data_IF_369055365896
#
_entry.id   IF_369055365896
#
_cell.length_a   1.000
_cell.length_b   1.000
_cell.length_c   1.000
_cell.angle_alpha   90.00
_cell.angle_beta   90.00
_cell.angle_gamma   90.00
#
_symmetry.space_group_name_H-M   'P 1'
#
loop_
_entity.id
_entity.type
_entity.pdbx_description
1 polymer ?
#
# COMPACT_ATOMS: atom_id res chain seq x y z
N UNK A 1 -10.14 -0.52 -14.26
CA UNK A 1 -10.64 -1.33 -13.73
C UNK A 1 -11.94 -1.10 -13.45
N UNK A 2 -12.16 -0.97 -13.15
CA UNK A 2 -14.12 -0.44 -12.95
C UNK A 2 -14.78 -0.31 -14.52
N UNK A 3 -14.19 -0.01 -14.78
CA UNK A 3 -15.06 0.02 -16.74
C UNK A 3 -14.62 -1.10 -17.51
N UNK A 4 -13.45 -1.96 -17.21
CA UNK A 4 -13.28 -3.16 -17.42
C UNK A 4 -14.08 -4.48 -17.10
N UNK A 5 -14.18 -4.22 -15.67
CA UNK A 5 -15.47 -5.09 -14.99
C UNK A 5 -16.77 -5.25 -15.92
N UNK A 6 -17.44 -3.99 -16.11
CA UNK A 6 -18.52 -3.71 -16.39
C UNK A 6 -18.69 -3.93 -18.29
N UNK A 7 -17.68 -3.43 -18.69
CA UNK A 7 -17.26 -4.26 -20.04
C UNK A 7 -17.22 -5.86 -19.87
N UNK A 8 -16.85 -6.32 -19.24
CA UNK A 8 -16.30 -7.69 -19.17
C UNK A 8 -15.15 -8.11 -19.54
N UNK A 9 -14.10 -6.69 -19.97
CA UNK A 9 -13.12 -7.33 -20.55
C UNK A 9 -12.24 -8.01 -19.06
N UNK A 10 -12.05 -7.84 -18.37
CA UNK A 10 -11.50 -8.75 -17.57
C UNK A 10 -12.92 -9.35 -16.56
N UNK A 11 -12.25 -10.64 -16.04
CA UNK A 11 -12.85 -11.29 -15.37
C UNK A 11 -13.38 -10.83 -13.71
N UNK A 12 -12.18 -10.84 -12.81
CA UNK A 12 -11.56 -9.99 -12.12
C UNK A 12 -10.57 -9.45 -11.33
N UNK A 13 -10.67 -8.81 -10.75
CA UNK A 13 -9.48 -7.49 -10.52
C UNK A 13 -9.11 -7.92 -8.87
N UNK A 14 -7.95 -7.96 -8.95
CA UNK A 14 -7.19 -7.71 -7.34
C UNK A 14 -7.01 -6.28 -7.31
N UNK A 15 -7.94 -5.58 -5.83
CA UNK A 15 -7.61 -4.41 -5.73
C UNK A 15 -7.28 -3.66 -4.80
N UNK A 16 -6.74 -2.57 -4.35
CA UNK A 16 -6.60 -2.08 -2.84
C UNK A 16 -7.08 -0.59 -2.47
N UNK A 17 -8.65 -0.79 -3.57
CA UNK A 17 -9.51 0.38 -2.84
C UNK A 17 -10.50 0.11 -3.25
N UNK A 18 -12.23 -0.03 -2.21
CA UNK A 18 -12.99 -0.33 -2.82
C UNK A 18 -13.82 0.51 -3.95
N UNK A 19 -14.30 -0.16 -4.73
CA UNK A 19 -14.78 0.10 -5.87
C UNK A 19 -16.23 0.79 -5.46
N UNK A 20 -17.00 1.81 -5.31
CA UNK A 20 -18.19 2.44 -4.86
C UNK A 20 -19.21 1.99 -6.09
N UNK A 21 -19.70 0.61 -5.97
CA UNK A 21 -20.43 0.21 -7.54
C UNK A 21 -20.97 -1.25 -7.42
N UNK A 22 -22.40 -0.75 -7.35
CA UNK A 22 -23.51 -2.00 -6.94
C UNK A 22 -23.31 -3.03 -7.67
N UNK A 23 -22.83 -2.88 -9.13
CA UNK A 23 -22.96 -3.82 -10.37
C UNK A 23 -21.64 -5.11 -10.17
N UNK A 24 -20.71 -4.20 -8.82
CA UNK A 24 -19.72 -4.90 -8.89
C UNK A 24 -19.76 -5.85 -7.14
N UNK A 25 -19.28 -6.89 -7.07
CA UNK A 25 -18.89 -7.88 -5.93
C UNK A 25 -17.46 -7.78 -5.65
N UNK A 26 -16.99 -7.27 -4.35
CA UNK A 26 -16.02 -7.53 -3.46
C UNK A 26 -15.69 -8.42 -2.57
N UNK A 27 -14.91 -9.05 -2.50
CA UNK A 27 -14.29 -10.00 -1.18
C UNK A 27 -13.22 -9.23 -1.08
N UNK A 28 -13.51 -9.06 0.61
CA UNK A 28 -11.86 -9.41 1.29
C UNK A 28 -10.78 -10.47 0.93
N UNK A 29 -9.72 -10.52 0.90
CA UNK A 29 -8.51 -11.15 0.48
C UNK A 29 -7.95 -11.05 2.14
N UNK A 30 -7.19 -9.94 2.29
CA UNK A 30 -6.39 -9.38 3.14
C UNK A 30 -6.15 -8.36 3.53
N UNK A 31 -5.58 -7.83 4.88
CA UNK A 31 -5.03 -6.25 5.65
C UNK A 31 -3.15 -6.13 5.32
N UNK A 32 -2.87 -5.04 4.62
CA UNK A 32 -1.49 -5.07 4.27
C UNK A 32 -1.64 -3.47 4.88
N UNK A 33 -0.43 -4.06 5.75
CA UNK A 33 -0.33 -2.22 6.58
C UNK A 33 1.32 -1.88 6.16
N UNK A 34 1.29 -0.61 5.91
CA UNK A 34 2.40 0.27 5.38
C UNK A 34 3.67 0.45 6.31
N UNK A 35 4.63 0.65 5.77
CA UNK A 35 6.02 1.09 6.80
C UNK A 35 6.50 2.37 6.15
N UNK A 36 7.49 3.00 6.66
CA UNK A 36 7.90 3.98 6.23
C UNK A 36 9.67 2.84 5.91
N UNK A 37 9.72 3.61 4.75
CA UNK A 37 11.35 3.00 4.36
C UNK A 37 12.65 4.56 4.64
N UNK A 38 13.00 4.72 5.62
CA UNK A 38 13.88 5.48 5.72
C UNK A 38 15.42 5.69 6.05
N UNK A 39 15.92 6.98 4.92
CA UNK A 39 17.22 6.86 4.85
C UNK A 39 18.12 7.01 6.30
N UNK A 40 19.31 6.18 6.18
CA UNK A 40 19.99 6.17 7.35
C UNK A 40 20.69 7.42 7.62
N UNK A 41 20.57 8.38 6.99
CA UNK A 41 20.53 9.94 6.65
C UNK A 41 19.79 11.25 7.56
N UNK A 42 18.77 10.68 7.03
CA UNK A 42 17.75 11.21 7.92
C UNK A 42 17.50 11.21 9.28
N UNK A 43 16.85 12.55 9.77
CA UNK A 43 17.07 12.28 11.62
C UNK A 43 15.85 11.51 11.95
N UNK A 44 14.99 10.70 11.36
CA UNK A 44 14.01 9.93 11.68
C UNK A 44 14.61 8.19 11.55
N UNK A 45 15.60 8.41 11.19
CA UNK A 45 15.91 7.05 10.96
C UNK A 45 16.17 6.43 12.49
N UNK A 46 16.41 7.57 13.49
CA UNK A 46 17.22 6.74 14.82
C UNK A 46 15.55 6.53 15.83
N UNK A 47 14.71 6.65 14.87
CA UNK A 47 13.41 6.65 15.79
C UNK A 47 12.89 5.28 15.52
N UNK A 48 12.26 3.96 16.38
CA UNK A 48 11.93 3.01 16.44
C UNK A 48 10.58 2.67 15.67
N UNK A 49 9.39 4.02 15.74
CA UNK A 49 8.57 3.93 15.24
C UNK A 49 8.43 5.12 14.49
N UNK A 50 7.73 5.67 12.99
CA UNK A 50 7.53 6.94 12.99
C UNK A 50 5.62 7.27 13.11
N UNK A 51 5.60 8.31 13.55
CA UNK A 51 4.28 9.32 13.13
C UNK A 51 4.24 10.00 12.02
N UNK A 52 2.96 10.06 12.25
CA UNK A 52 2.87 11.34 10.85
C UNK A 52 2.65 12.48 10.71
N UNK A 53 2.74 13.07 12.23
CA UNK A 53 3.12 14.64 12.77
C UNK A 53 5.34 14.30 12.03
N UNK A 54 5.66 13.52 12.32
CA UNK A 54 7.45 13.51 12.10
C UNK A 54 8.13 13.75 10.56
N UNK A 55 6.53 13.54 9.87
CA UNK A 55 6.84 13.56 8.18
C UNK A 55 6.43 14.44 7.20
N UNK A 56 7.90 15.49 6.86
CA UNK A 56 7.62 16.17 6.15
C UNK A 56 7.81 16.28 4.74
N UNK A 57 6.89 16.68 4.25
CA UNK A 57 6.86 16.50 2.28
C UNK A 57 7.71 17.26 1.68
N UNK A 58 8.87 17.72 2.15
CA UNK A 58 9.89 17.77 1.25
C UNK A 58 11.09 17.07 1.44
N UNK A 59 10.92 15.69 2.10
CA UNK A 59 11.79 14.75 1.98
C UNK A 59 10.85 13.25 1.60
N UNK A 60 9.90 13.89 1.16
CA UNK A 60 9.13 12.18 1.28
C UNK A 60 8.87 12.04 -0.36
N UNK A 61 9.05 10.87 -0.74
CA UNK A 61 9.15 10.24 -2.18
C UNK A 61 8.14 9.70 -2.65
N UNK A 62 6.79 9.79 -3.41
CA UNK A 62 5.64 9.24 -3.17
C UNK A 62 5.14 8.92 -5.03
N UNK A 63 5.14 7.88 -5.49
CA UNK A 63 3.89 7.79 -6.71
C UNK A 63 3.18 9.06 -7.13
N UNK A 64 3.60 9.15 -8.32
CA UNK A 64 2.25 9.85 -9.05
C UNK A 64 1.07 10.26 -8.47
N UNK A 65 0.14 11.36 -8.36
CA UNK A 65 -1.29 11.80 -8.39
C UNK A 65 -1.40 10.58 -9.40
N UNK A 66 -2.90 9.77 -8.96
CA UNK A 66 -3.85 8.66 -9.00
C UNK A 66 -3.49 7.53 -8.97
N UNK A 67 -2.46 7.35 -8.28
CA UNK A 67 -2.27 6.12 -7.49
C UNK A 67 -2.59 5.85 -5.94
N UNK A 68 -3.66 4.95 -6.08
CA UNK A 68 -4.76 4.77 -4.64
C UNK A 68 -3.41 4.63 -3.40
N UNK A 69 -2.39 3.82 -3.99
CA UNK A 69 -1.67 3.94 -2.85
C UNK A 69 -1.03 5.14 -2.34
N UNK A 70 -0.64 6.36 -3.33
CA UNK A 70 0.10 7.63 -2.55
C UNK A 70 -1.76 7.94 -2.13
N UNK A 71 -3.12 8.34 -2.59
CA UNK A 71 -4.11 8.92 -1.98
C UNK A 71 -4.22 8.67 -0.98
N UNK A 72 -4.12 7.60 -0.47
CA UNK A 72 -4.33 6.46 0.91
C UNK A 72 -3.44 7.34 1.84
N UNK A 73 -2.05 7.32 1.52
CA UNK A 73 -1.02 7.94 2.59
C UNK A 73 -1.58 9.25 2.98
N UNK A 74 -1.29 9.95 1.74
CA UNK A 74 -1.70 11.32 1.76
C UNK A 74 -2.67 11.99 2.31
N UNK A 75 -3.73 11.24 2.64
CA UNK A 75 -4.73 11.25 3.54
C UNK A 75 -4.59 10.95 5.23
N UNK A 76 -4.31 9.84 5.11
CA UNK A 76 -3.44 9.59 6.19
C UNK A 76 -2.64 10.35 6.89
N UNK A 77 -1.76 10.51 6.39
CA UNK A 77 -0.97 11.83 7.22
C UNK A 77 -1.26 13.46 7.22
N UNK A 78 -2.46 13.47 7.07
CA UNK A 78 -3.02 14.68 6.62
C UNK A 78 -1.95 16.17 5.27
N UNK A 79 -1.66 15.41 5.14
CA UNK A 79 -0.62 16.09 3.76
C UNK A 79 -1.25 16.65 2.68
N UNK A 80 -2.56 17.10 2.19
CA UNK A 80 -3.52 17.40 1.51
C UNK A 80 -2.78 18.64 0.85
N UNK A 81 -2.39 19.56 2.15
CA UNK A 81 -1.87 20.60 1.99
C UNK A 81 -0.46 21.10 1.48
N UNK A 82 0.15 19.59 2.10
CA UNK A 82 2.22 20.08 1.94
C UNK A 82 2.12 19.76 0.04
N UNK A 83 3.48 20.33 0.18
CA UNK A 83 3.78 20.43 -1.40
C UNK A 83 5.02 19.50 -1.42
N UNK A 84 4.41 18.08 -1.72
CA UNK A 84 5.21 17.15 -1.85
C UNK A 84 6.02 17.48 -2.89
N UNK A 85 7.56 16.87 -2.54
CA UNK A 85 8.54 17.18 -3.27
C UNK A 85 8.64 17.47 -5.02
N UNK A 86 8.05 18.25 -5.84
CA UNK A 86 7.80 18.74 -6.97
C UNK A 86 8.71 18.18 -8.17
N UNK A 87 10.13 17.15 -7.57
CA UNK A 87 10.93 16.96 -8.50
C UNK A 87 10.68 15.54 -8.38
N UNK A 88 10.05 15.15 -7.61
CA UNK A 88 8.98 13.49 -7.84
C UNK A 88 8.79 13.67 -9.10
N UNK A 89 10.15 12.83 -9.67
CA UNK A 89 9.93 12.26 -11.27
C UNK A 89 8.77 11.63 -11.47
N UNK A 90 7.59 12.32 -12.74
CA UNK A 90 6.51 11.72 -12.87
C UNK A 90 6.47 10.48 -13.54
N UNK A 91 7.33 9.28 -13.61
CA UNK A 91 7.50 8.63 -13.87
C UNK A 91 8.27 6.98 -12.66
N UNK A 92 8.19 7.49 -11.44
CA UNK A 92 8.86 6.55 -10.42
C UNK A 92 7.83 5.47 -10.21
N UNK A 93 9.37 4.41 -9.71
CA UNK A 93 8.42 3.18 -9.05
C UNK A 93 8.92 3.18 -8.15
N UNK A 94 7.79 2.38 -7.05
CA UNK A 94 8.24 2.05 -5.55
C UNK A 94 9.61 1.61 -5.79
N UNK A 95 10.24 1.13 -6.45
CA UNK A 95 11.82 0.59 -6.08
C UNK A 95 12.69 1.52 -6.33
N UNK A 96 12.35 2.26 -7.70
CA UNK A 96 13.17 3.88 -7.59
C UNK A 96 13.07 4.61 -6.37
N UNK A 97 11.89 4.67 -6.01
CA UNK A 97 11.76 5.27 -4.70
C UNK A 97 12.73 4.87 -2.89
N UNK A 98 12.55 3.24 -3.07
CA UNK A 98 13.77 2.35 -2.38
C UNK A 98 14.86 2.78 -2.38
N UNK A 99 15.35 2.90 -3.35
CA UNK A 99 17.18 2.80 -4.36
C UNK A 99 17.21 4.39 -3.77
N UNK A 100 16.55 5.62 -3.77
CA UNK A 100 16.63 7.12 -3.76
C UNK A 100 16.82 6.88 -2.09
N UNK A 101 16.15 6.21 -1.32
CA UNK A 101 16.68 6.19 -0.23
C UNK A 101 17.72 5.56 0.18
N UNK A 102 17.71 4.27 -0.40
CA UNK A 102 19.16 3.49 -0.01
C UNK A 102 20.55 4.75 0.04
N UNK A 103 20.28 5.34 -1.28
CA UNK A 103 21.70 6.21 -1.50
C UNK A 103 21.68 7.43 -0.90
N UNK A 104 20.60 7.69 0.53
CA UNK A 104 20.87 8.68 1.50
C UNK A 104 20.02 9.98 1.45
N UNK A 105 18.59 9.35 0.72
CA UNK A 105 17.80 10.37 0.23
C UNK A 105 16.18 10.33 0.98
N UNK A 106 15.69 10.87 1.73
CA UNK A 106 14.70 11.36 2.17
C UNK A 106 13.85 9.67 2.92
N UNK A 107 12.73 10.43 2.95
CA UNK A 107 11.53 8.79 3.22
C UNK A 107 10.76 7.98 2.38
N UNK A 108 10.49 7.19 1.98
CA UNK A 108 9.37 6.93 1.21
C UNK A 108 8.15 5.34 1.81
N UNK A 109 7.35 5.30 1.07
CA UNK A 109 6.39 4.07 2.29
C UNK A 109 6.04 2.73 1.39
N UNK A 110 6.04 1.66 1.96
CA UNK A 110 6.76 0.40 1.74
C UNK A 110 5.29 -0.69 1.93
N UNK A 111 4.36 -1.22 1.40
CA UNK A 111 3.52 -2.41 1.94
C UNK A 111 4.15 -3.30 2.18
N UNK A 112 3.59 -3.94 3.56
CA UNK A 112 4.50 -5.09 4.44
C UNK A 112 4.60 -6.32 3.40
N UNK A 113 3.97 -6.65 1.96
CA UNK A 113 4.91 -8.08 1.72
C UNK A 113 6.05 -7.57 0.83
N UNK A 114 6.02 -6.13 1.22
CA UNK A 114 7.39 -5.57 0.16
C UNK A 114 8.25 -5.92 1.05
N UNK A 115 8.24 -5.97 2.49
CA UNK A 115 9.16 -6.10 3.61
C UNK A 115 9.68 -7.56 3.62
N UNK A 116 9.04 -8.44 3.20
CA UNK A 116 9.07 -9.69 3.40
C UNK A 116 10.08 -10.22 2.50
N UNK A 117 10.21 -9.45 1.54
CA UNK A 117 11.48 -9.39 0.06
C UNK A 117 12.21 -8.40 0.10
N UNK A 118 12.76 -8.08 1.23
CA UNK A 118 13.81 -7.07 1.77
C UNK A 118 14.97 -7.84 2.11
N UNK A 119 16.48 -7.94 1.92
CA UNK A 119 17.50 -7.99 2.53
C UNK A 119 17.69 -7.47 3.89
N UNK A 120 18.94 -8.12 4.96
CA UNK A 120 18.67 -7.79 6.16
C UNK A 120 19.41 -6.21 6.06
N UNK A 121 20.29 -5.18 5.22
CA UNK A 121 21.10 -4.00 5.37
C UNK A 121 19.28 -3.44 4.78
N UNK A 122 18.70 -3.70 4.01
CA UNK A 122 17.12 -2.67 3.32
C UNK A 122 16.34 -3.44 4.76
N UNK A 123 15.86 -4.35 5.13
CA UNK A 123 15.48 -4.24 6.70
C UNK A 123 15.78 -3.66 7.59
N UNK A 124 16.75 -2.77 7.58
CA UNK A 124 17.32 -1.82 8.95
C UNK A 124 17.06 -0.29 8.45
N UNK A 125 16.21 -0.36 7.30
CA UNK A 125 15.56 1.10 6.69
C UNK A 125 14.28 0.91 7.35
N UNK A 126 13.71 0.06 7.66
CA UNK A 126 12.41 -0.32 7.77
C UNK A 126 11.82 0.48 9.01
N UNK A 127 10.67 1.30 9.16
CA UNK A 127 9.94 1.73 10.08
C UNK A 127 8.71 1.45 10.16
N UNK A 128 8.03 1.24 11.11
CA UNK A 128 6.72 0.54 12.07
C UNK A 128 6.12 2.20 12.10
N UNK A 129 4.76 2.90 11.23
CA UNK A 129 4.09 3.72 12.08
C UNK A 129 3.89 3.37 13.76
N UNK A 130 3.64 4.80 14.56
CA UNK A 130 2.95 4.37 15.50
C UNK A 130 1.20 3.95 15.40
N UNK A 131 0.73 3.36 16.29
CA UNK A 131 -0.26 2.99 16.75
C UNK A 131 -1.51 4.53 16.22
N UNK A 132 -2.42 4.23 15.39
CA UNK A 132 -2.99 2.91 14.85
C UNK A 132 -1.90 2.99 13.34
N UNK A 133 -1.66 1.93 12.87
CA UNK A 133 -1.13 1.60 11.91
C UNK A 133 -2.22 1.97 10.67
N UNK A 134 -1.38 2.61 9.39
CA UNK A 134 -2.22 2.79 8.16
C UNK A 134 -2.39 1.40 7.62
N UNK A 135 -3.72 0.79 6.92
CA UNK A 135 -3.68 -0.52 6.61
C UNK A 135 -4.77 -0.47 5.55
N UNK A 136 -4.14 -1.03 4.24
CA UNK A 136 -5.25 -1.14 3.69
C UNK A 136 -6.01 -2.28 3.29
N UNK A 137 -7.31 -2.24 2.58
CA UNK A 137 -7.96 -3.49 2.50
C UNK A 137 -7.23 -3.88 0.67
N UNK A 138 -7.29 -5.38 0.69
CA UNK A 138 -7.21 -5.97 -0.42
C UNK A 138 -8.14 -6.78 -0.43
N UNK A 139 -9.23 -6.35 -2.05
CA UNK A 139 -10.19 -7.18 -1.81
C UNK A 139 -10.33 -8.06 -3.82
N UNK A 140 -10.69 -8.79 -3.88
CA UNK A 140 -11.48 -9.05 -5.22
C UNK A 140 -12.27 -9.14 -5.41
N UNK A 141 -12.35 -8.44 -6.63
CA UNK A 141 -13.61 -7.61 -7.04
C UNK A 141 -14.00 -8.31 -8.61
N UNK A 142 -15.47 -8.32 -8.97
CA UNK A 142 -15.81 -9.21 -9.97
C UNK A 142 -16.96 -8.57 -10.50
N UNK A 143 -17.58 -8.97 -11.42
CA UNK A 143 -19.10 -8.58 -11.90
C UNK A 143 -19.79 -9.41 -10.86
N UNK A 144 -21.16 -8.67 -10.63
CA UNK A 144 -22.02 -9.59 -9.87
C UNK A 144 -22.48 -10.93 -10.63
N UNK A 145 -22.77 -11.11 -11.92
CA UNK A 145 -23.48 -12.29 -13.00
C UNK A 145 -22.30 -13.09 -13.50
N UNK A 146 -21.11 -13.01 -12.41
CA UNK A 146 -19.73 -13.83 -12.65
C UNK A 146 -20.36 -15.28 -12.20
N UNK A 147 -20.05 -16.41 -13.09
CA UNK A 147 -21.20 -17.46 -12.95
C UNK A 147 -19.67 -18.60 -12.78
N UNK A 148 -18.51 -18.35 -12.76
CA UNK A 148 -17.30 -19.48 -12.23
C UNK A 148 -16.64 -19.18 -11.28
N UNK A 149 -17.60 -19.73 -10.17
CA UNK A 149 -17.44 -19.22 -8.81
C UNK A 149 -16.35 -20.09 -8.29
N UNK A 150 -16.54 -22.05 -8.81
CA UNK A 150 -15.09 -22.34 -8.37
C UNK A 150 -13.61 -22.27 -8.77
N UNK A 151 -13.65 -21.78 -10.04
CA UNK A 151 -12.65 -21.24 -10.31
C UNK A 151 -12.13 -19.87 -9.75
N UNK A 152 -13.14 -18.69 -9.14
CA UNK A 152 -12.65 -17.84 -8.31
C UNK A 152 -12.33 -18.21 -7.46
N UNK A 153 -13.18 -19.29 -6.45
CA UNK A 153 -12.56 -19.99 -4.93
C UNK A 153 -11.46 -20.54 -4.76
N UNK A 154 -10.51 -21.35 -6.53
CA UNK A 154 -9.44 -21.67 -6.38
C UNK A 154 -8.50 -20.38 -6.33
N UNK A 155 -8.67 -19.25 -6.94
CA UNK A 155 -8.10 -18.58 -7.10
C UNK A 155 -7.73 -17.76 -6.14
N UNK A 156 -8.38 -17.45 -4.87
CA UNK A 156 -8.57 -17.02 -3.60
C UNK A 156 -7.91 -17.85 -2.30
N UNK A 157 -8.15 -19.10 -2.98
CA UNK A 157 -7.46 -20.07 -1.78
C UNK A 157 -6.20 -19.66 -2.06
N UNK A 158 -5.78 -19.81 -3.31
CA UNK A 158 -4.06 -19.53 -3.75
C UNK A 158 -3.46 -18.24 -2.93
N UNK A 159 -4.24 -17.31 -3.51
CA UNK A 159 -3.79 -16.44 -2.83
C UNK A 159 -3.77 -15.91 -1.34
N UNK A 160 -4.60 -16.52 -0.97
CA UNK A 160 -4.59 -16.68 0.85
C UNK A 160 -3.68 -17.68 1.57
N UNK A 161 -3.15 -19.12 0.64
CA UNK A 161 -2.17 -19.41 1.20
C UNK A 161 -1.23 -18.86 1.08
N UNK A 162 -0.70 -18.11 -0.34
CA UNK A 162 0.55 -17.14 -0.37
C UNK A 162 0.76 -16.03 0.80
N UNK A 163 -0.59 -15.30 1.61
CA UNK A 163 -0.34 -14.23 2.31
C UNK A 163 -0.24 -14.65 3.36
N UNK A 164 0.92 -14.17 4.86
CA UNK A 164 0.73 -14.37 5.96
C UNK A 164 -0.69 -14.40 6.92
N UNK A 165 -0.61 -15.56 7.74
CA UNK A 165 -2.39 -15.50 8.05
C UNK A 165 -2.18 -14.25 9.10
N UNK A 166 -1.24 -13.75 9.86
CA UNK A 166 -1.87 -12.53 10.35
C UNK A 166 -2.62 -11.13 9.59
N UNK A 167 -2.01 -11.40 8.32
CA UNK A 167 -2.54 -10.41 7.38
C UNK A 167 -4.08 -10.63 7.05
N UNK A 168 -4.77 -11.50 6.93
CA UNK A 168 -5.60 -12.46 6.57
C UNK A 168 -7.03 -11.71 7.45
N UNK A 169 -6.84 -10.94 8.97
CA UNK A 169 -7.85 -10.12 9.73
C UNK A 169 -6.95 -9.02 9.84
N UNK A 170 -8.39 -8.04 10.01
CA UNK A 170 -7.83 -6.57 10.26
C UNK A 170 -7.87 -6.85 12.32
N UNK A 171 -6.33 -5.90 12.53
CA UNK A 171 -5.95 -6.26 14.01
C UNK A 171 -6.04 -5.41 14.59
N UNK A 172 -6.40 -5.37 15.62
CA UNK A 172 -6.98 -3.69 16.81
C UNK A 172 -6.03 -2.61 16.58
N UNK A 173 -4.69 -2.75 15.99
CA UNK A 173 -3.80 -1.77 15.93
C UNK A 173 -3.54 -1.12 14.79
N UNK A 174 -4.33 -1.82 13.98
CA UNK A 174 -4.23 -1.08 12.36
C UNK A 174 -5.73 0.16 12.47
N UNK A 175 -5.40 0.82 11.42
CA UNK A 175 -6.79 1.84 10.99
C UNK A 175 -6.56 2.01 9.54
N UNK A 176 -7.73 1.31 8.96
CA UNK A 176 -7.89 1.15 7.42
C UNK A 176 -8.71 2.04 7.07
N UNK A 177 -7.49 2.29 5.76
CA UNK A 177 -7.56 3.39 4.88
C UNK A 177 -8.93 3.70 4.13
#
# INVERSE_FOLDING_TARGET
>A
IQQALHARDIDAAIIASKLEDTFLKEETLFYETFFGYVSCKEPLFKHDVIRTSDITGERLWLLDEGHCFRDQLVRFCQMETVKVNQMAYHLGSMETFMRMVESGKGITFIPELAVSQLNEEQKKLVRPFAIPRPTRQIVLATNRDFIRHSLLNVLKEEILAAVPKEMQSLQSIQYLL
#
